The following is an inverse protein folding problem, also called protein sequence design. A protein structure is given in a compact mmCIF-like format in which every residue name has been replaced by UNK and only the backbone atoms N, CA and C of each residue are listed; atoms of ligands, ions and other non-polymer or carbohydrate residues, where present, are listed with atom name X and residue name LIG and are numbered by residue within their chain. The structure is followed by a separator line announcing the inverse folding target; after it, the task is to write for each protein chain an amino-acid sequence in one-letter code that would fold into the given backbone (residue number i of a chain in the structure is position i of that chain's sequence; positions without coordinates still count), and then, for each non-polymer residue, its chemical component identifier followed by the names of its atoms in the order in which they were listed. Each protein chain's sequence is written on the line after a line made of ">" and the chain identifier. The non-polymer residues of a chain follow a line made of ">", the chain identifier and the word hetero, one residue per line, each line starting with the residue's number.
data_IF_725597055002
#
_entry.id   IF_725597055002
#
_cell.length_a   1.000
_cell.length_b   1.000
_cell.length_c   1.000
_cell.angle_alpha   90.00
_cell.angle_beta   90.00
_cell.angle_gamma   90.00
#
_symmetry.space_group_name_H-M   'P 1'
#
loop_
_entity.id
_entity.type
_entity.pdbx_description
1 polymer ?
#
# COMPACT_ATOMS: atom_id res chain seq x y z
N UNK A 1 -12.82 15.50 -25.08
CA UNK A 1 -12.42 14.97 -23.47
C UNK A 1 -11.71 13.81 -23.54
N UNK A 2 -10.84 14.07 -23.26
CA UNK A 2 -9.96 12.89 -22.83
C UNK A 2 -9.68 13.03 -21.45
N UNK A 3 -10.78 12.89 -20.36
CA UNK A 3 -10.42 13.39 -18.93
C UNK A 3 -11.24 12.22 -18.12
N UNK A 4 -11.49 11.13 -18.54
CA UNK A 4 -12.11 10.01 -17.19
C UNK A 4 -10.09 9.07 -17.50
N UNK A 5 -9.52 9.57 -17.18
CA UNK A 5 -8.35 8.60 -17.25
C UNK A 5 -8.99 7.45 -16.53
N UNK A 6 -8.59 6.35 -17.30
CA UNK A 6 -8.86 4.80 -17.38
C UNK A 6 -7.85 4.30 -16.00
N UNK A 7 -7.95 5.00 -14.45
CA UNK A 7 -7.34 5.03 -13.48
C UNK A 7 -7.81 3.12 -12.90
N UNK A 8 -6.84 2.75 -13.26
CA UNK A 8 -7.04 1.08 -12.56
C UNK A 8 -6.54 0.78 -11.18
N UNK A 9 -7.52 0.60 -10.48
CA UNK A 9 -7.46 0.08 -8.65
C UNK A 9 -6.59 -1.19 -8.65
N UNK A 10 -5.43 -0.90 -7.86
CA UNK A 10 -4.70 -2.03 -7.65
C UNK A 10 -4.92 -2.02 -6.13
N UNK A 11 -4.63 -3.44 -5.37
CA UNK A 11 -4.35 -3.53 -4.07
C UNK A 11 -3.30 -4.94 -4.25
N UNK A 12 -1.73 -4.55 -3.42
CA UNK A 12 -1.26 -5.36 -3.34
C UNK A 12 -1.45 -6.32 -1.73
N UNK A 13 -1.31 -7.50 -1.95
CA UNK A 13 -1.13 -8.75 -0.99
C UNK A 13 0.40 -8.96 -0.65
N UNK A 14 0.28 -9.16 0.37
CA UNK A 14 2.19 -8.94 1.23
C UNK A 14 1.64 -10.59 1.77
N UNK A 15 3.25 -11.35 1.84
CA UNK A 15 3.43 -12.69 1.96
C UNK A 15 2.96 -12.66 3.68
N UNK A 16 2.84 -11.93 4.50
CA UNK A 16 1.90 -11.97 6.16
C UNK A 16 0.50 -12.25 5.68
N UNK A 17 0.16 -11.76 4.68
CA UNK A 17 -1.64 -11.85 4.59
C UNK A 17 -2.16 -10.53 5.01
N UNK A 18 -1.23 -9.58 4.89
CA UNK A 18 -1.69 -8.01 4.83
C UNK A 18 -1.39 -7.69 3.76
N UNK A 19 -2.89 -6.55 3.15
CA UNK A 19 -3.13 -5.93 2.21
C UNK A 19 -2.50 -4.31 2.36
N UNK A 20 -1.89 -3.80 1.11
CA UNK A 20 -1.61 -2.31 0.90
C UNK A 20 -2.69 -2.18 -0.12
N UNK A 21 -3.13 -0.87 -0.14
CA UNK A 21 -4.49 -0.51 -0.68
C UNK A 21 -5.76 -0.20 -0.56
N UNK A 22 -6.90 0.01 -1.04
CA UNK A 22 -6.46 0.28 -2.58
C UNK A 22 -5.96 1.65 -3.17
N UNK A 23 -5.28 1.60 -4.30
CA UNK A 23 -4.78 2.47 -4.77
C UNK A 23 -5.31 2.89 -6.30
N UNK A 24 -5.53 4.00 -6.90
CA UNK A 24 -5.93 4.31 -8.29
C UNK A 24 -4.39 4.45 -9.11
N UNK A 25 -3.90 3.74 -10.11
CA UNK A 25 -3.06 4.36 -11.27
C UNK A 25 -3.57 4.12 -12.45
N UNK A 26 -2.61 5.41 -13.28
CA UNK A 26 -2.87 5.14 -14.66
C UNK A 26 -2.32 4.05 -15.39
N UNK A 27 -2.94 3.46 -16.34
CA UNK A 27 -2.30 2.37 -16.82
C UNK A 27 -1.18 2.30 -17.37
N UNK A 28 -0.18 4.08 -17.34
CA UNK A 28 1.17 4.23 -18.19
C UNK A 28 1.88 4.33 -16.65
N UNK A 29 1.43 4.02 -15.33
CA UNK A 29 2.34 3.69 -14.53
C UNK A 29 3.29 2.88 -14.97
N UNK A 30 4.83 3.34 -14.53
CA UNK A 30 5.64 2.35 -14.30
C UNK A 30 5.66 0.98 -13.12
N UNK A 31 6.19 0.07 -13.27
CA UNK A 31 6.11 -1.00 -11.95
C UNK A 31 7.44 -0.56 -11.19
N UNK A 32 8.14 0.17 -11.41
CA UNK A 32 8.93 1.07 -10.47
C UNK A 32 8.08 1.60 -9.30
N UNK A 33 7.35 3.19 -10.22
CA UNK A 33 6.32 3.54 -9.32
C UNK A 33 5.61 2.44 -8.44
N UNK A 34 5.10 1.49 -8.47
CA UNK A 34 3.95 0.87 -8.17
C UNK A 34 4.96 0.39 -6.38
N UNK A 35 6.22 -0.07 -7.42
CA UNK A 35 7.16 -1.00 -6.03
C UNK A 35 7.83 0.28 -5.08
N UNK A 36 7.89 1.54 -5.17
CA UNK A 36 8.36 2.30 -4.50
C UNK A 36 7.25 2.80 -3.33
N UNK A 37 6.33 2.68 -4.34
CA UNK A 37 4.78 3.07 -3.44
C UNK A 37 4.90 1.76 -2.12
N UNK A 38 4.80 0.58 -2.56
CA UNK A 38 4.93 -0.57 -1.55
C UNK A 38 5.47 -0.60 -0.45
N UNK A 39 6.71 -0.53 -0.42
CA UNK A 39 8.23 -0.14 0.25
C UNK A 39 7.59 0.96 0.91
N UNK A 40 7.09 2.59 0.55
CA UNK A 40 6.80 3.07 1.19
C UNK A 40 6.05 3.33 2.26
N UNK A 41 4.37 2.59 1.92
CA UNK A 41 3.61 2.20 2.79
C UNK A 41 3.28 0.83 3.06
N UNK A 42 4.71 -0.22 3.14
CA UNK A 42 4.80 -1.21 4.05
C UNK A 42 4.67 -1.12 5.07
N UNK A 43 3.37 -2.14 5.86
CA UNK A 43 2.89 -1.89 6.70
C UNK A 43 4.15 -2.63 7.81
N UNK A 44 4.65 -1.15 8.82
CA UNK A 44 5.62 -1.20 9.66
C UNK A 44 5.02 -2.36 11.09
N UNK A 45 5.77 -3.56 10.60
CA UNK A 45 5.55 -4.93 11.75
C UNK A 45 4.65 -4.33 12.85
N UNK A 46 3.24 -4.71 12.87
CA UNK A 46 2.54 -3.96 13.67
C UNK A 46 2.87 -4.11 15.35
N UNK A 47 2.69 -2.53 15.46
CA UNK A 47 3.98 -2.66 17.28
C UNK A 47 3.00 -3.86 18.16
N UNK A 48 4.21 -4.96 18.71
CA UNK A 48 3.77 -5.81 19.53
C UNK A 48 4.42 -4.83 21.04
N UNK A 49 4.68 -3.72 20.39
CA UNK A 49 5.26 -2.57 21.77
C UNK A 49 4.46 -1.72 22.32
N UNK A 50 3.25 -1.65 21.62
CA UNK A 50 2.24 -0.34 21.35
C UNK A 50 1.04 -0.91 23.18
N UNK A 51 1.37 -2.45 23.54
CA UNK A 51 0.02 -3.21 24.26
C UNK A 51 1.18 -3.63 25.59
N UNK A 52 2.00 -3.12 26.01
CA UNK A 52 3.18 -3.23 26.76
C UNK A 52 3.80 -2.50 27.65
N UNK A 53 2.93 -1.18 27.54
CA UNK A 53 3.15 0.25 27.75
C UNK A 53 2.01 0.72 28.94
N UNK A 54 0.81 0.09 28.69
CA UNK A 54 -0.50 0.67 28.94
C UNK A 54 -0.69 -0.23 30.33
N UNK A 55 0.76 -0.76 30.83
CA UNK A 55 0.32 -1.77 32.20
C UNK A 55 1.62 -1.36 33.21
N UNK A 56 1.67 -0.58 33.45
CA UNK A 56 2.96 -0.25 34.39
C UNK A 56 2.51 1.12 34.95
#
# INVERSE_FOLDING_TARGET
>A
MPEEEELVELKFRLYDGSDIGPFRYSPASTVAMLKERIVADWPKAKDSFSQALSEY
#
